data_IF_776557051551
#
_entry.id   IF_776557051551
#
_cell.length_a   1.000
_cell.length_b   1.000
_cell.length_c   1.000
_cell.angle_alpha   90.00
_cell.angle_beta   90.00
_cell.angle_gamma   90.00
#
_symmetry.space_group_name_H-M   'P 1'
#
loop_
_entity.id
_entity.type
_entity.pdbx_description
1 polymer ?
#
# COMPACT_ATOMS: atom_id res chain seq x y z
N UNK A 1 15.52 -2.64 32.10
CA UNK A 1 14.16 -3.52 32.15
C UNK A 1 14.71 -3.76 30.48
N UNK A 2 14.87 -5.15 30.34
CA UNK A 2 14.75 -6.40 29.76
C UNK A 2 13.87 -6.08 28.86
N UNK A 3 13.58 -5.91 27.62
CA UNK A 3 12.45 -6.00 26.79
C UNK A 3 12.61 -7.34 26.24
N UNK A 4 11.84 -8.62 26.69
CA UNK A 4 12.03 -9.73 25.34
C UNK A 4 11.93 -9.14 24.17
N UNK A 5 13.19 -9.86 23.46
CA UNK A 5 13.36 -9.64 21.41
C UNK A 5 12.47 -10.66 20.83
N UNK A 6 11.18 -11.08 21.38
CA UNK A 6 10.09 -11.81 20.51
C UNK A 6 8.62 -11.62 20.46
N UNK A 7 8.56 -10.48 20.26
CA UNK A 7 6.83 -9.78 20.39
C UNK A 7 6.49 -8.78 19.51
N UNK A 8 7.56 -8.16 18.89
CA UNK A 8 7.27 -7.06 18.06
C UNK A 8 7.35 -7.79 16.06
N UNK A 9 6.54 -7.13 15.41
CA UNK A 9 6.46 -7.26 14.27
C UNK A 9 6.20 -5.83 13.83
N UNK A 10 7.07 -5.69 12.44
CA UNK A 10 7.18 -3.98 11.74
C UNK A 10 6.04 -4.29 10.61
N UNK A 11 5.22 -3.61 11.11
CA UNK A 11 4.06 -3.38 9.57
C UNK A 11 4.57 -2.60 8.69
N UNK A 12 5.06 -1.17 8.63
CA UNK A 12 5.74 -0.45 7.38
C UNK A 12 6.69 0.50 8.30
N UNK A 13 7.53 1.58 7.38
CA UNK A 13 8.53 2.54 8.29
C UNK A 13 7.07 2.90 9.20
N UNK A 14 7.28 3.24 10.83
CA UNK A 14 7.12 4.16 11.64
C UNK A 14 5.39 3.37 12.48
N UNK A 15 5.19 2.08 11.61
CA UNK A 15 3.99 1.20 12.46
C UNK A 15 4.43 0.01 13.06
N UNK A 16 4.11 -0.62 13.57
CA UNK A 16 4.68 -1.63 14.68
C UNK A 16 3.86 -1.90 15.44
N UNK A 17 3.42 -3.08 15.27
CA UNK A 17 2.24 -4.22 16.29
C UNK A 17 3.19 -5.33 17.26
N UNK A 18 2.80 -4.80 18.48
CA UNK A 18 3.21 -5.75 19.84
C UNK A 18 1.98 -6.82 20.09
N UNK A 19 2.38 -7.95 20.52
CA UNK A 19 1.56 -8.57 21.49
C UNK A 19 1.63 -8.35 23.32
N UNK A 20 0.67 -7.88 23.64
CA UNK A 20 0.29 -7.51 24.91
C UNK A 20 0.05 -8.95 25.76
N UNK A 21 0.28 -9.03 26.63
CA UNK A 21 -0.53 -9.83 27.49
C UNK A 21 -2.11 -10.13 27.72
N UNK A 22 -2.57 -8.98 27.26
CA UNK A 22 -4.24 -8.45 27.05
C UNK A 22 -4.52 -8.73 25.53
N UNK A 23 -3.72 -8.52 25.38
CA UNK A 23 -4.50 -8.09 23.63
C UNK A 23 -3.00 -7.71 22.42
N UNK A 24 -3.27 -7.00 21.66
CA UNK A 24 -2.23 -6.34 20.40
C UNK A 24 -2.23 -4.81 20.55
N UNK A 25 -1.06 -4.70 20.87
CA UNK A 25 -0.98 -3.02 20.87
C UNK A 25 -0.10 -2.45 19.51
N UNK A 26 -1.05 -1.61 18.91
CA UNK A 26 -0.30 -0.97 17.63
C UNK A 26 0.10 0.68 17.69
N UNK A 27 1.67 0.36 17.17
CA UNK A 27 2.12 1.91 17.36
C UNK A 27 2.33 2.77 16.53
N UNK A 28 1.95 3.99 16.01
CA UNK A 28 2.22 4.36 14.34
C UNK A 28 2.70 5.45 15.08
N UNK A 29 3.72 6.35 14.69
CA UNK A 29 4.81 7.38 14.97
C UNK A 29 3.87 7.82 13.29
N UNK A 30 2.97 9.04 13.59
CA UNK A 30 3.03 10.22 12.49
C UNK A 30 3.37 11.18 13.18
N UNK A 31 3.98 12.19 12.50
CA UNK A 31 4.88 13.51 12.51
C UNK A 31 5.13 13.77 14.00
N UNK A 32 5.63 13.22 14.52
CA UNK A 32 6.20 13.46 15.91
C UNK A 32 5.62 12.96 16.67
N UNK A 33 3.93 12.54 16.58
CA UNK A 33 3.27 12.20 17.77
C UNK A 33 3.01 10.35 17.40
N UNK A 34 3.00 9.62 18.45
CA UNK A 34 3.37 8.63 18.91
C UNK A 34 1.32 8.24 19.20
N UNK A 35 0.87 7.74 18.28
CA UNK A 35 0.00 7.20 18.39
C UNK A 35 -0.49 5.37 18.75
N UNK A 36 -0.83 5.63 20.07
CA UNK A 36 -0.90 3.99 20.87
C UNK A 36 -2.28 3.53 20.73
N UNK A 37 -2.57 2.72 20.33
CA UNK A 37 -3.83 1.70 20.13
C UNK A 37 -3.89 0.43 20.63
N UNK A 38 -4.79 0.17 21.78
CA UNK A 38 -4.42 -0.97 22.26
C UNK A 38 -5.53 -1.64 21.93
N UNK A 39 -6.06 -3.19 21.51
CA UNK A 39 -6.85 -3.95 21.24
C UNK A 39 -7.14 -4.88 21.54
N UNK A 40 -7.85 -5.56 22.98
CA UNK A 40 -8.19 -6.75 23.00
C UNK A 40 -8.29 -7.67 22.45
N UNK A 41 -7.53 -9.05 23.07
CA UNK A 41 -7.70 -9.90 21.97
C UNK A 41 -9.10 -10.95 21.59
N UNK A 42 -9.67 -10.71 22.58
CA UNK A 42 -11.13 -11.23 22.96
C UNK A 42 -12.25 -10.09 22.18
N UNK A 43 -11.60 -9.20 21.20
CA UNK A 43 -12.28 -8.29 20.60
C UNK A 43 -12.23 -8.26 18.90
N UNK A 44 -11.09 -9.31 18.72
CA UNK A 44 -10.57 -9.76 17.63
C UNK A 44 -11.16 -10.55 17.02
N UNK A 45 -11.97 -10.77 15.72
CA UNK A 45 -12.66 -12.08 15.53
C UNK A 45 -11.82 -12.97 14.13
N UNK A 46 -10.78 -12.28 13.68
CA UNK A 46 -9.97 -12.41 12.16
C UNK A 46 -9.24 -11.70 12.36
N UNK A 47 -8.30 -12.16 11.19
CA UNK A 47 -7.65 -11.40 9.97
C UNK A 47 -8.00 -11.39 8.74
N UNK A 48 -7.33 -10.59 7.73
CA UNK A 48 -7.11 -10.98 6.28
C UNK A 48 -5.79 -9.81 6.00
N UNK A 49 -4.82 -11.06 5.00
CA UNK A 49 -3.94 -10.23 4.10
C UNK A 49 -4.59 -10.00 2.94
N UNK A 50 -4.78 -8.90 2.54
CA UNK A 50 -5.18 -8.20 1.44
C UNK A 50 -4.16 -7.82 0.22
N UNK A 51 -4.32 -8.09 -1.10
CA UNK A 51 -3.57 -7.53 -1.73
C UNK A 51 -4.27 -6.12 -2.09
N UNK A 52 -3.89 -4.75 -1.82
CA UNK A 52 -4.55 -3.49 -2.08
C UNK A 52 -4.06 -3.68 -3.47
N UNK A 53 -5.47 -3.00 -4.20
CA UNK A 53 -5.77 -2.55 -5.78
C UNK A 53 -4.60 -1.93 -6.00
N UNK A 54 -3.96 -1.98 -6.70
CA UNK A 54 -2.74 -0.99 -7.43
C UNK A 54 -3.65 0.22 -8.34
N UNK A 55 -2.98 1.01 -6.96
CA UNK A 55 -3.30 2.83 -8.18
C UNK A 55 -3.23 2.59 -9.09
N UNK A 56 -4.56 2.82 -9.83
CA UNK A 56 -5.14 2.70 -11.17
C UNK A 56 -5.00 4.00 -11.92
N UNK A 57 -4.04 5.04 -10.90
CA UNK A 57 -4.43 6.60 -11.58
C UNK A 57 -3.35 6.76 -12.60
N UNK A 58 -2.31 6.17 -12.29
CA UNK A 58 -0.82 5.92 -13.72
C UNK A 58 -1.51 5.37 -15.14
N UNK A 59 -2.31 4.47 -14.56
CA UNK A 59 -2.57 3.58 -15.82
C UNK A 59 -3.88 4.33 -16.54
N UNK A 60 -4.63 5.48 -16.12
CA UNK A 60 -5.64 6.35 -16.29
C UNK A 60 -4.43 7.55 -16.98
N UNK A 61 -3.98 7.84 -16.80
CA UNK A 61 -3.33 8.97 -16.78
C UNK A 61 -2.23 8.32 -18.15
N UNK A 62 -1.19 7.06 -18.31
CA UNK A 62 -0.70 6.38 -19.82
C UNK A 62 -1.87 6.86 -20.95
N UNK A 63 -3.03 5.94 -20.51
CA UNK A 63 -4.23 5.96 -21.57
C UNK A 63 -4.65 7.34 -22.23
N UNK A 64 -4.37 8.27 -21.03
CA UNK A 64 -5.05 9.82 -21.10
C UNK A 64 -4.03 10.33 -21.92
N UNK A 65 -2.63 10.10 -21.85
CA UNK A 65 -1.32 11.14 -22.79
C UNK A 65 -1.65 9.92 -23.85
N UNK A 66 -1.67 8.76 -24.25
CA UNK A 66 -2.19 8.44 -25.33
C UNK A 66 -2.53 8.83 -26.37
N UNK A 67 -3.84 9.21 -25.57
CA UNK A 67 -5.39 9.44 -26.88
C UNK A 67 -4.96 11.28 -26.57
N UNK A 68 -4.72 12.04 -26.23
CA UNK A 68 -3.67 13.19 -26.28
C UNK A 68 -2.80 13.15 -27.43
N UNK A 69 -2.17 12.87 -27.61
CA UNK A 69 -1.03 12.49 -28.41
C UNK A 69 -1.87 11.70 -30.04
N UNK A 70 -2.64 11.51 -30.02
CA UNK A 70 -3.62 10.91 -31.35
C UNK A 70 -4.00 12.68 -31.46
N UNK A 71 -4.72 13.26 -30.19
CA UNK A 71 -5.60 14.37 -30.88
C UNK A 71 -4.48 15.64 -31.30
N UNK A 72 -3.05 15.72 -30.70
CA UNK A 72 -2.21 16.93 -30.86
C UNK A 72 -1.74 16.57 -32.46
N UNK A 73 -1.60 15.04 -32.72
CA UNK A 73 -1.41 14.77 -34.25
C UNK A 73 -1.83 14.77 -35.22
N UNK A 74 -3.37 15.22 -34.74
CA UNK A 74 -4.68 15.11 -35.92
C UNK A 74 -5.17 16.80 -36.12
N UNK A 75 -4.91 17.44 -34.79
CA UNK A 75 -5.66 18.89 -34.57
C UNK A 75 -4.64 19.67 -34.91
N UNK A 76 -2.96 19.67 -35.02
CA UNK A 76 -1.58 20.33 -35.20
C UNK A 76 -1.56 20.84 -36.48
N UNK A 77 -1.90 22.20 -36.77
CA UNK A 77 -1.52 22.88 -38.30
C UNK A 77 -0.10 23.00 -38.66
N UNK A 78 0.97 22.65 -37.49
CA UNK A 78 2.02 22.84 -37.82
C UNK A 78 3.12 21.08 -37.71
N UNK A 79 3.50 20.94 -38.72
CA UNK A 79 3.87 18.92 -38.89
C UNK A 79 5.16 18.99 -37.89
N UNK A 80 6.19 19.72 -37.41
CA UNK A 80 6.86 19.29 -36.57
C UNK A 80 6.60 19.40 -35.02
N UNK A 81 5.49 20.53 -34.40
CA UNK A 81 4.92 20.74 -33.19
C UNK A 81 4.01 19.38 -33.13
N UNK A 82 3.54 18.99 -34.41
CA UNK A 82 2.92 17.69 -34.21
C UNK A 82 3.52 16.27 -34.08
N UNK A 83 4.28 16.14 -34.49
CA UNK A 83 5.19 14.97 -34.72
C UNK A 83 6.04 14.90 -33.35
N UNK A 84 7.08 15.99 -32.87
CA UNK A 84 7.35 16.07 -31.86
C UNK A 84 6.63 16.24 -30.47
N UNK A 85 5.56 16.71 -30.46
CA UNK A 85 4.78 16.63 -29.29
C UNK A 85 3.71 14.86 -29.01
N UNK A 86 3.55 14.70 -30.06
CA UNK A 86 3.10 13.31 -29.95
C UNK A 86 4.20 12.51 -29.76
N UNK A 87 5.48 12.56 -30.24
CA UNK A 87 6.23 11.43 -29.86
C UNK A 87 6.90 11.35 -28.49
N UNK A 88 6.90 12.86 -27.61
CA UNK A 88 7.02 13.30 -26.37
C UNK A 88 5.58 12.18 -25.43
N UNK A 89 4.43 13.01 -25.94
CA UNK A 89 3.33 12.25 -25.36
C UNK A 89 3.28 10.58 -25.16
N UNK A 90 3.64 10.04 -25.76
CA UNK A 90 3.70 8.47 -26.51
C UNK A 90 4.66 8.08 -25.46
N UNK A 91 5.94 8.26 -25.11
CA UNK A 91 7.08 8.14 -24.22
C UNK A 91 6.58 8.59 -22.74
N UNK A 92 5.81 9.23 -22.35
CA UNK A 92 5.46 10.24 -21.21
C UNK A 92 4.28 8.52 -20.45
N UNK A 93 3.88 8.21 -21.64
CA UNK A 93 2.47 7.58 -21.52
C UNK A 93 3.10 5.92 -21.18
N UNK A 94 3.93 5.96 -22.09
CA UNK A 94 4.94 4.63 -21.88
C UNK A 94 5.55 4.23 -20.49
N UNK A 95 6.20 5.51 -20.36
CA UNK A 95 6.58 5.26 -18.81
C UNK A 95 5.63 5.05 -17.56
N UNK A 96 4.35 5.98 -17.58
CA UNK A 96 3.57 5.46 -16.82
C UNK A 96 2.60 4.51 -17.20
N UNK A 97 3.04 3.75 -18.11
CA UNK A 97 2.45 2.26 -17.83
C UNK A 97 3.50 1.28 -17.76
N UNK A 98 4.83 1.58 -18.02
CA UNK A 98 5.38 0.65 -17.29
C UNK A 98 5.69 0.82 -15.79
N UNK A 99 6.09 2.25 -15.06
CA UNK A 99 5.45 2.24 -13.63
C UNK A 99 4.37 1.71 -13.09
N UNK A 100 3.08 1.67 -13.86
CA UNK A 100 2.17 0.88 -13.55
C UNK A 100 2.02 -0.71 -13.74
N UNK A 101 3.18 -1.09 -14.27
CA UNK A 101 3.45 -2.30 -14.72
C UNK A 101 4.26 -2.71 -13.52
N UNK A 102 5.31 -2.66 -13.25
CA UNK A 102 6.30 -2.89 -12.30
C UNK A 102 5.80 -2.13 -11.07
N UNK A 103 4.99 -1.15 -10.49
CA UNK A 103 4.62 -0.58 -8.93
C UNK A 103 4.50 -1.94 -8.23
N UNK A 104 4.86 -2.03 -7.72
CA UNK A 104 4.83 -3.50 -6.33
C UNK A 104 3.04 -3.05 -5.57
N UNK A 105 2.46 -3.97 -5.40
CA UNK A 105 1.32 -4.09 -5.34
C UNK A 105 1.51 -4.16 -3.73
N UNK A 106 1.08 -3.22 -3.08
CA UNK A 106 0.41 -3.07 -1.46
C UNK A 106 0.10 -4.07 -1.32
N UNK A 107 -0.07 -4.38 -0.04
CA UNK A 107 -0.75 -5.45 0.93
C UNK A 107 -1.26 -5.04 2.59
N UNK A 108 -2.49 -5.03 2.35
CA UNK A 108 -2.60 -4.95 3.55
C UNK A 108 -3.26 -5.07 4.67
N UNK A 109 -3.33 -5.43 5.86
CA UNK A 109 -3.85 -6.18 6.90
C UNK A 109 -5.06 -5.44 7.42
N UNK A 110 -6.05 -6.40 7.46
CA UNK A 110 -7.13 -5.89 7.89
C UNK A 110 -7.42 -7.22 9.23
N UNK A 111 -7.53 -5.77 9.75
CA UNK A 111 -8.07 -7.04 11.50
C UNK A 111 -9.33 -6.10 11.50
N UNK A 112 -10.17 -7.58 12.16
CA UNK A 112 -11.77 -7.79 11.56
C UNK A 112 -11.85 -7.91 13.58
N UNK A 113 -12.42 -6.37 14.14
CA UNK A 113 -12.33 -5.97 15.65
C UNK A 113 -14.31 -5.69 15.69
N UNK A 114 -14.68 -6.53 16.38
CA UNK A 114 -15.86 -6.55 17.16
C UNK A 114 -17.00 -6.03 16.12
N UNK A 115 -16.96 -6.12 14.63
CA UNK A 115 -17.49 -5.36 13.94
C UNK A 115 -17.16 -4.30 13.01
N UNK A 116 -15.91 -4.03 12.86
CA UNK A 116 -15.04 -2.47 12.77
C UNK A 116 -13.77 -3.25 11.95
N UNK A 117 -13.45 -2.63 10.68
CA UNK A 117 -12.15 -2.97 10.12
C UNK A 117 -11.02 -2.41 10.04
N UNK A 118 -10.18 -2.78 10.89
CA UNK A 118 -8.73 -1.63 11.12
C UNK A 118 -7.67 -2.01 9.84
N UNK A 119 -7.50 -1.24 8.95
CA UNK A 119 -6.55 -1.70 7.72
C UNK A 119 -5.40 -0.93 8.08
N UNK A 120 -4.72 -1.85 7.81
CA UNK A 120 -2.77 -1.05 7.67
C UNK A 120 -2.54 -1.43 6.86
N UNK A 121 -1.26 -0.80 5.78
CA UNK A 121 -0.75 -1.08 4.99
C UNK A 121 0.90 -1.73 5.63
N UNK A 122 1.06 -3.14 4.70
CA UNK A 122 2.35 -3.84 5.12
C UNK A 122 3.33 -3.76 4.01
N UNK A 123 4.50 -3.13 4.21
CA UNK A 123 5.78 -3.50 3.64
C UNK A 123 5.67 -5.24 3.01
N UNK A 124 6.07 -5.41 1.80
CA UNK A 124 6.07 -6.60 0.72
C UNK A 124 7.11 -7.38 1.81
N UNK A 125 8.04 -7.52 2.24
CA UNK A 125 9.57 -7.46 3.21
C UNK A 125 8.90 -8.45 4.11
N UNK A 126 7.93 -8.10 4.39
CA UNK A 126 7.28 -8.47 6.20
C UNK A 126 6.24 -9.10 5.97
N UNK A 127 5.93 -9.96 4.83
CA UNK A 127 4.62 -10.23 5.24
C UNK A 127 4.67 -11.46 5.74
N UNK A 128 5.85 -12.32 5.58
CA UNK A 128 6.01 -13.70 5.81
C UNK A 128 5.86 -13.86 7.50
N UNK A 129 6.86 -12.71 8.44
CA UNK A 129 7.13 -12.45 9.83
C UNK A 129 5.56 -11.74 10.19
N UNK A 130 4.60 -10.79 9.50
CA UNK A 130 3.62 -10.60 9.85
C UNK A 130 2.22 -11.61 9.84
N UNK A 131 2.30 -12.62 9.07
CA UNK A 131 1.70 -14.02 8.87
C UNK A 131 1.96 -15.24 9.94
N UNK A 132 3.39 -15.16 10.57
CA UNK A 132 3.57 -16.02 11.61
C UNK A 132 3.54 -15.45 13.03
N UNK A 133 3.62 -14.26 13.04
CA UNK A 133 3.24 -13.02 14.41
C UNK A 133 1.88 -13.57 14.33
N UNK A 134 0.88 -13.25 13.55
CA UNK A 134 -0.83 -13.31 13.46
C UNK A 134 -1.08 -14.72 13.79
N UNK A 135 -0.30 -16.09 13.29
CA UNK A 135 -0.34 -17.10 14.10
C UNK A 135 -0.06 -17.35 15.00
N UNK A 136 1.26 -17.12 15.39
CA UNK A 136 1.80 -16.83 16.95
C UNK A 136 0.28 -16.49 17.93
N UNK A 137 -0.65 -15.38 17.61
CA UNK A 137 -1.76 -14.73 18.16
C UNK A 137 -2.51 -16.12 18.70
N UNK A 138 -2.75 -16.88 17.63
CA UNK A 138 -4.27 -17.84 17.71
C UNK A 138 -5.47 -17.25 16.96
N UNK A 139 -5.40 -15.89 16.29
CA UNK A 139 -6.60 -15.01 15.61
C UNK A 139 -7.01 -16.68 15.20
N UNK A 140 -8.41 -17.22 14.94
CA UNK A 140 -8.68 -17.88 14.22
C UNK A 140 -9.66 -16.93 13.20
#
# INVERSE_FOLDING_TARGET
>A
MTISKNKETQLRKGVVLYKSTKGIRLEKNIENNNLVSEIKLNEINGYELSPNKKDNSQAMWAIAGFLLAILVWQLSSVPMISIAGSIILVLVSLFLSLDYIFAKTRISLILYINGKDLREEIDDENIDEIREFLKTLKIS
#
